data_IF_786987172298
#
_entry.id   IF_786987172298
#
_cell.length_a   1.000
_cell.length_b   1.000
_cell.length_c   1.000
_cell.angle_alpha   90.00
_cell.angle_beta   90.00
_cell.angle_gamma   90.00
#
_symmetry.space_group_name_H-M   'P 1'
#
loop_
_entity.id
_entity.type
_entity.pdbx_description
1 polymer ?
#
# COMPACT_ATOMS: atom_id res chain seq x y z
N UNK A 1 10.98 -5.87 6.37
CA UNK A 1 10.19 -6.21 7.66
C UNK A 1 9.89 -4.92 8.61
N UNK A 2 10.62 -3.88 9.00
CA UNK A 2 10.37 -2.95 9.62
C UNK A 2 9.39 -1.90 8.74
N UNK A 3 9.81 -1.63 7.37
CA UNK A 3 8.98 -0.57 7.10
C UNK A 3 7.56 -0.95 7.08
N UNK A 4 7.42 -1.92 6.14
CA UNK A 4 5.55 -2.82 5.64
C UNK A 4 5.43 -2.70 7.37
N UNK A 5 5.75 -2.84 8.31
CA UNK A 5 5.21 -3.18 9.80
C UNK A 5 4.65 -2.02 10.40
N UNK A 6 5.59 -0.77 9.53
CA UNK A 6 5.38 0.26 10.45
C UNK A 6 3.92 1.05 9.64
N UNK A 7 4.00 0.53 8.00
CA UNK A 7 2.85 0.96 7.33
C UNK A 7 1.64 0.28 7.50
N UNK A 8 1.69 -0.87 7.86
CA UNK A 8 0.43 -1.44 8.38
C UNK A 8 -0.39 -0.41 9.43
N UNK A 9 0.59 -0.47 10.81
CA UNK A 9 -0.14 0.37 11.71
C UNK A 9 -0.40 1.36 11.07
N UNK A 10 0.21 2.60 10.44
CA UNK A 10 0.15 4.02 9.97
C UNK A 10 -1.75 3.48 9.23
N UNK A 11 -2.19 2.49 8.95
CA UNK A 11 -3.35 1.94 7.79
C UNK A 11 -4.02 1.78 8.84
N UNK A 12 -3.76 1.09 9.60
CA UNK A 12 -4.71 0.89 10.92
C UNK A 12 -5.13 2.06 11.92
N UNK A 13 -4.11 2.78 12.31
CA UNK A 13 -4.53 4.27 12.56
C UNK A 13 -5.20 5.17 11.74
N UNK A 14 -5.07 5.40 10.12
CA UNK A 14 -5.55 6.03 9.46
C UNK A 14 -7.08 5.83 9.24
N UNK A 15 -7.52 4.44 9.40
CA UNK A 15 -9.22 4.14 9.42
C UNK A 15 -9.76 4.51 10.79
N UNK A 16 -8.75 4.89 11.67
CA UNK A 16 -10.06 6.14 12.88
C UNK A 16 -10.28 6.99 12.19
N UNK A 17 -9.41 7.96 11.52
CA UNK A 17 -9.70 9.17 11.32
C UNK A 17 -10.24 9.47 10.07
N UNK A 18 -10.15 8.45 9.07
CA UNK A 18 -10.61 8.77 8.06
C UNK A 18 -11.97 8.73 7.80
N UNK A 19 -12.94 9.94 7.72
CA UNK A 19 -14.51 9.52 6.82
C UNK A 19 -14.53 8.95 5.56
N UNK A 20 -14.78 8.00 5.64
CA UNK A 20 -14.55 7.76 4.14
C UNK A 20 -15.50 6.28 4.30
N UNK A 21 -15.94 5.69 2.86
CA UNK A 21 -16.61 4.61 2.91
C UNK A 21 -15.68 3.55 2.32
N UNK A 22 -14.71 3.65 1.76
CA UNK A 22 -13.79 3.15 1.11
C UNK A 22 -13.32 1.60 1.69
N UNK A 23 -13.90 1.05 1.07
CA UNK A 23 -13.51 -0.53 1.96
C UNK A 23 -11.99 -0.96 1.50
N UNK A 24 -10.98 -0.79 0.97
CA UNK A 24 -9.63 -0.95 1.11
C UNK A 24 -8.84 0.61 0.96
N UNK A 25 -7.55 0.41 2.10
CA UNK A 25 -7.16 1.60 2.21
C UNK A 25 -5.86 0.90 1.80
N UNK A 26 -5.00 1.57 0.28
CA UNK A 26 -3.93 1.18 0.08
C UNK A 26 -3.22 1.77 0.71
N UNK A 27 -1.81 1.18 1.10
CA UNK A 27 -0.15 1.65 1.37
C UNK A 27 1.11 0.87 0.85
N UNK A 28 2.12 2.11 0.69
CA UNK A 28 2.84 1.58 -0.11
C UNK A 28 4.24 2.02 0.83
N UNK A 29 5.02 1.10 0.86
CA UNK A 29 6.81 0.97 1.26
C UNK A 29 7.94 1.10 0.79
N UNK A 30 8.92 2.44 0.40
CA UNK A 30 9.89 2.71 -0.66
C UNK A 30 10.72 2.93 -0.29
N UNK A 31 12.24 2.68 -0.22
CA UNK A 31 13.47 3.32 -0.35
C UNK A 31 13.72 4.11 -1.34
N UNK A 32 12.72 4.69 -2.56
CA UNK A 32 13.44 4.96 -3.50
C UNK A 32 13.88 4.16 -4.70
N UNK A 33 14.54 3.35 -4.57
CA UNK A 33 14.97 1.69 -5.40
C UNK A 33 14.17 0.71 -5.44
N UNK A 34 13.20 0.22 -4.17
CA UNK A 34 12.30 -0.45 -4.02
C UNK A 34 10.69 0.12 -3.80
N UNK A 35 9.45 -0.51 -4.51
CA UNK A 35 8.53 -0.36 -4.17
C UNK A 35 7.66 -1.94 -3.62
N UNK A 36 6.61 -1.54 -2.10
CA UNK A 36 6.25 -2.64 -1.77
C UNK A 36 4.96 -2.04 -1.88
N UNK A 37 4.02 -2.68 -2.27
CA UNK A 37 2.39 -2.44 -1.45
C UNK A 37 1.64 -3.14 -0.53
N UNK A 38 0.80 -2.83 0.33
CA UNK A 38 -0.10 -3.46 0.97
C UNK A 38 -1.83 -3.03 0.60
N UNK A 39 -2.39 -3.65 1.74
CA UNK A 39 -3.86 -3.23 1.89
C UNK A 39 -4.48 -3.30 3.18
N UNK A 40 -5.22 -2.81 3.45
CA UNK A 40 -6.04 -2.89 4.37
C UNK A 40 -7.56 -2.74 4.08
N UNK A 41 -7.65 -4.38 4.59
CA UNK A 41 -9.25 -4.60 4.40
C UNK A 41 -10.16 -3.99 5.90
N UNK A 42 -10.79 -3.03 5.47
CA UNK A 42 -11.50 -2.48 7.00
C UNK A 42 -12.84 -3.50 7.29
N UNK A 43 -13.67 -4.46 6.48
CA UNK A 43 -14.16 -5.09 7.03
C UNK A 43 -13.42 -6.42 7.50
N UNK A 44 -13.14 -7.02 7.15
CA UNK A 44 -11.93 -8.29 7.55
C UNK A 44 -11.23 -7.67 8.78
N UNK A 45 -10.37 -6.40 8.59
CA UNK A 45 -9.75 -6.08 9.87
C UNK A 45 -8.39 -6.61 9.18
N UNK A 46 -7.78 -6.91 8.03
CA UNK A 46 -6.95 -7.87 7.93
C UNK A 46 -6.48 -6.85 7.28
N UNK A 47 -4.71 -7.20 7.18
CA UNK A 47 -3.38 -6.20 6.47
C UNK A 47 -3.24 -7.46 5.52
N UNK A 48 -3.14 -7.22 3.94
CA UNK A 48 -2.31 -8.29 2.88
C UNK A 48 -1.24 -7.05 2.71
N UNK A 49 0.45 -7.57 2.73
CA UNK A 49 1.32 -7.48 1.76
C UNK A 49 1.14 -8.35 0.51
N UNK A 50 1.81 -7.02 -0.25
CA UNK A 50 2.12 -8.34 -2.08
C UNK A 50 3.11 -8.62 -1.74
N UNK A 51 3.69 -9.72 -2.57
CA UNK A 51 4.41 -10.39 -2.77
C UNK A 51 5.40 -9.73 -3.46
N UNK A 52 5.09 -9.11 -4.37
CA UNK A 52 5.97 -8.36 -5.46
C UNK A 52 6.34 -7.18 -5.06
N UNK A 53 8.00 -7.35 -5.14
CA UNK A 53 8.54 -5.76 -5.22
C UNK A 53 8.86 -4.92 -6.33
N UNK A 54 8.72 -4.07 -6.32
CA UNK A 54 9.08 -3.28 -7.90
C UNK A 54 10.50 -2.68 -7.72
N UNK A 55 11.10 -3.16 -8.93
CA UNK A 55 12.62 -2.15 -8.75
C UNK A 55 12.57 -0.82 -9.66
N UNK A 56 13.02 0.40 -9.06
CA UNK A 56 13.15 1.18 -10.11
C UNK A 56 14.79 1.58 -10.52
N UNK A 57 14.38 1.91 -11.58
CA UNK A 57 14.05 2.51 -13.04
C UNK A 57 13.41 1.29 -13.77
N UNK A 58 13.98 -0.20 -13.51
CA UNK A 58 13.48 -1.14 -14.02
C UNK A 58 11.55 -1.24 -14.50
N UNK A 59 11.25 -1.08 -13.29
CA UNK A 59 9.67 -1.39 -13.64
C UNK A 59 8.76 -0.38 -13.44
N UNK A 60 9.50 0.67 -13.52
CA UNK A 60 9.11 2.01 -13.84
C UNK A 60 7.61 2.32 -14.25
N UNK A 61 7.50 1.82 -15.49
CA UNK A 61 6.14 1.71 -16.45
C UNK A 61 5.05 1.14 -15.38
N UNK A 62 5.50 -0.46 -14.60
CA UNK A 62 4.49 -0.87 -14.06
C UNK A 62 4.06 -0.77 -12.78
N UNK A 63 4.68 0.39 -12.27
CA UNK A 63 4.46 0.77 -10.99
C UNK A 63 4.04 2.28 -10.91
N UNK A 64 3.92 2.84 -11.85
CA UNK A 64 2.76 4.29 -12.61
C UNK A 64 1.56 3.47 -12.77
N UNK A 65 1.36 2.34 -13.59
CA UNK A 65 0.41 1.73 -14.10
C UNK A 65 -0.65 1.47 -12.43
N UNK A 66 -0.01 1.06 -11.39
CA UNK A 66 -0.69 0.10 -10.22
C UNK A 66 -1.28 1.78 -9.38
N UNK A 67 -0.06 2.56 -9.75
CA UNK A 67 -0.58 3.96 -9.06
C UNK A 67 -1.94 4.59 -9.47
N UNK A 68 -1.79 4.72 -10.74
CA UNK A 68 -2.73 5.43 -11.92
C UNK A 68 -4.31 4.05 -11.26
N UNK A 69 -4.10 2.82 -11.51
CA UNK A 69 -5.21 2.47 -11.09
C UNK A 69 -5.90 2.56 -9.80
N UNK A 70 -4.97 2.43 -8.66
CA UNK A 70 -4.98 2.97 -7.25
C UNK A 70 -5.64 4.21 -7.14
N UNK A 71 -5.67 5.01 -7.87
CA UNK A 71 -6.78 6.57 -7.83
C UNK A 71 -8.01 6.84 -8.80
N UNK A 72 -8.18 5.62 -9.64
CA UNK A 72 -9.06 5.68 -10.53
C UNK A 72 -10.56 4.88 -10.03
#
# INVERSE_FOLDING_TARGET
VRGFTQLAVELVALDQWIESDQRILYGIVTTGEDWRFGTFNRLERSIQQDPKRYIVPEELTQLLEILVGIMT
#
